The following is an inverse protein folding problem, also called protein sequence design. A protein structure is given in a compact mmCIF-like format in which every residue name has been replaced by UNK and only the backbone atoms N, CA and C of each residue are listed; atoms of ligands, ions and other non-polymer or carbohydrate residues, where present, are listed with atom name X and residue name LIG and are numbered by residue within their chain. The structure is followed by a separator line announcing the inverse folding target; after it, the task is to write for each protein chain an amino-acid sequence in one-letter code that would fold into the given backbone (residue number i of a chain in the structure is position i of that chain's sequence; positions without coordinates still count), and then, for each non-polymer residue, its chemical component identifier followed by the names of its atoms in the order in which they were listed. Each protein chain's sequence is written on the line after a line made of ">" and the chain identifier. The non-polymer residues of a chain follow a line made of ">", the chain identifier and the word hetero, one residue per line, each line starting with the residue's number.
data_IF_278314503645
#
_entry.id   IF_278314503645
#
_cell.length_a   1.000
_cell.length_b   1.000
_cell.length_c   1.000
_cell.angle_alpha   90.00
_cell.angle_beta   90.00
_cell.angle_gamma   90.00
#
_symmetry.space_group_name_H-M   'P 1'
#
loop_
_entity.id
_entity.type
_entity.pdbx_description
1 polymer ?
#
# COMPACT_ATOMS: atom_id res chain seq x y z
N UNK A 1 -5.66 -10.13 -9.46
CA UNK A 1 -5.21 -10.02 -7.89
C UNK A 1 -3.98 -10.56 -8.01
N UNK A 2 -2.89 -9.58 -8.08
CA UNK A 2 -1.22 -10.40 -7.61
C UNK A 2 -1.40 -10.05 -6.31
N UNK A 3 -0.76 -11.13 -5.15
CA UNK A 3 -0.36 -10.89 -4.25
C UNK A 3 0.87 -10.63 -4.01
N UNK A 4 1.67 -9.73 -3.03
CA UNK A 4 2.75 -9.20 -3.13
C UNK A 4 3.70 -10.65 -2.58
N UNK A 5 4.94 -10.35 -3.24
CA UNK A 5 6.11 -11.70 -2.46
C UNK A 5 6.66 -11.50 -1.73
N UNK A 6 6.74 -11.78 -1.01
CA UNK A 6 7.36 -11.80 0.91
C UNK A 6 8.27 -10.86 0.43
N UNK A 7 9.79 -11.48 -0.44
CA UNK A 7 10.62 -10.58 -1.28
C UNK A 7 10.17 -9.05 -1.25
N UNK A 8 9.67 -8.75 -2.06
CA UNK A 8 8.98 -7.51 -2.45
C UNK A 8 8.37 -6.84 -0.81
N UNK A 9 7.48 -7.48 -0.26
CA UNK A 9 6.91 -6.91 0.72
C UNK A 9 8.06 -6.73 2.24
N UNK A 10 9.21 -7.46 1.81
CA UNK A 10 10.66 -7.24 2.93
C UNK A 10 10.98 -5.85 2.23
N UNK A 11 11.66 -5.84 1.25
CA UNK A 11 11.93 -4.23 0.68
C UNK A 11 11.52 -3.32 1.16
N UNK A 12 10.16 -3.81 0.56
CA UNK A 12 8.75 -2.57 0.93
C UNK A 12 9.18 -2.11 1.86
N UNK A 13 8.86 -3.13 3.05
CA UNK A 13 8.35 -2.21 4.87
C UNK A 13 9.93 -2.19 5.51
N UNK A 14 11.31 -2.62 4.66
CA UNK A 14 12.56 -2.05 5.44
C UNK A 14 12.98 -0.55 5.21
N UNK A 15 11.82 0.61 4.29
CA UNK A 15 11.84 2.10 4.48
C UNK A 15 11.04 2.27 4.95
N UNK A 16 10.21 1.68 6.00
CA UNK A 16 8.82 2.11 6.73
C UNK A 16 9.44 2.47 8.24
N UNK A 17 9.29 4.06 8.71
CA UNK A 17 9.95 4.35 9.91
C UNK A 17 8.88 3.82 10.89
N UNK A 18 8.62 2.60 11.83
CA UNK A 18 7.92 2.58 12.50
C UNK A 18 7.40 3.21 13.63
N UNK A 19 7.80 3.71 14.29
CA UNK A 19 7.46 4.95 15.02
C UNK A 19 6.82 6.12 14.94
N UNK A 20 6.17 5.96 14.10
CA UNK A 20 5.07 7.20 13.84
C UNK A 20 4.05 6.40 13.36
N UNK A 21 3.74 5.30 13.14
CA UNK A 21 2.54 4.68 12.65
C UNK A 21 1.68 4.67 13.37
N UNK A 22 0.35 5.07 13.39
CA UNK A 22 -0.91 5.89 14.13
C UNK A 22 -1.89 4.70 13.47
N UNK A 23 -1.55 4.72 12.48
CA UNK A 23 -2.84 4.62 11.53
C UNK A 23 -2.22 4.10 9.92
N UNK A 24 -3.05 2.46 9.45
CA UNK A 24 -2.89 2.50 7.92
C UNK A 24 -3.71 2.18 6.84
N UNK A 25 -3.32 2.22 5.88
CA UNK A 25 -4.37 2.16 4.81
C UNK A 25 -3.36 1.68 4.29
N UNK A 26 -4.18 0.03 2.88
CA UNK A 26 -4.04 -0.51 2.44
C UNK A 26 -5.40 -0.48 1.38
N UNK A 27 -4.82 0.79 0.46
CA UNK A 27 -5.88 0.99 -0.93
C UNK A 27 -6.12 -0.06 -1.94
N UNK A 28 -5.82 -1.30 -1.77
CA UNK A 28 -5.39 -2.85 -2.88
C UNK A 28 -5.50 -4.11 -2.12
N UNK A 29 -6.08 -3.75 -1.10
CA UNK A 29 -5.38 -4.65 0.08
C UNK A 29 -5.69 -6.27 -0.22
N UNK A 30 -6.13 -6.88 -1.60
CA UNK A 30 -6.55 -8.41 -1.73
C UNK A 30 -6.88 -9.11 -0.92
N UNK A 31 -6.15 -10.11 -0.61
CA UNK A 31 -6.06 -10.94 0.89
C UNK A 31 -6.03 -10.34 2.18
N UNK A 32 -5.04 -9.46 2.10
CA UNK A 32 -4.77 -8.59 3.22
C UNK A 32 -3.24 -9.23 3.49
N UNK A 33 -2.25 -9.89 2.81
CA UNK A 33 -1.40 -10.29 2.70
C UNK A 33 -0.21 -9.94 3.00
N UNK A 34 0.09 -8.21 2.59
CA UNK A 34 0.61 -7.43 2.70
C UNK A 34 0.83 -6.56 3.80
N UNK A 35 -0.45 -6.27 4.53
CA UNK A 35 -0.76 -6.16 5.81
C UNK A 35 -0.33 -6.87 6.99
N UNK A 36 -1.01 -7.91 7.17
CA UNK A 36 -0.45 -9.23 7.53
C UNK A 36 1.20 -9.32 7.93
N UNK A 37 2.32 -9.64 6.60
CA UNK A 37 3.55 -9.29 6.35
C UNK A 37 4.00 -8.05 7.25
N UNK A 38 3.45 -7.18 7.09
CA UNK A 38 3.69 -6.00 8.03
C UNK A 38 3.95 -6.10 9.23
N UNK A 39 2.79 -6.81 9.74
CA UNK A 39 1.95 -6.74 11.30
C UNK A 39 3.21 -7.95 12.07
N UNK A 40 3.21 -9.21 11.27
CA UNK A 40 4.47 -10.38 11.86
C UNK A 40 5.25 -9.50 12.03
N UNK A 41 5.87 -9.22 10.87
CA UNK A 41 7.36 -8.18 11.12
C UNK A 41 7.83 -7.28 12.07
N UNK A 42 6.45 -6.55 12.36
CA UNK A 42 6.47 -5.54 13.62
C UNK A 42 6.73 -5.74 14.41
N UNK A 43 5.58 -7.05 15.06
CA UNK A 43 5.11 -7.54 16.09
C UNK A 43 6.55 -8.57 16.56
N UNK A 44 7.61 -8.83 15.91
CA UNK A 44 8.64 -9.42 16.27
C UNK A 44 9.78 -8.13 17.17
N UNK A 45 9.80 -7.16 17.31
CA UNK A 45 10.80 -6.09 17.76
C UNK A 45 9.82 -5.85 19.12
N UNK A 46 10.84 -6.09 20.30
CA UNK A 46 9.91 -5.93 21.40
C UNK A 46 9.27 -4.85 21.88
N UNK A 47 9.97 -3.51 21.43
CA UNK A 47 8.37 -2.38 21.37
C UNK A 47 7.45 -1.83 20.81
N UNK A 48 6.61 -2.43 20.56
CA UNK A 48 5.59 -2.07 19.46
C UNK A 48 3.76 -2.01 20.22
N UNK A 49 3.51 -0.85 19.87
CA UNK A 49 1.76 -0.71 19.79
C UNK A 49 1.06 -1.21 18.47
N UNK A 50 1.76 -1.99 17.65
CA UNK A 50 1.01 -2.66 17.26
C UNK A 50 1.04 -4.05 17.29
N UNK A 51 0.85 -4.59 18.41
CA UNK A 51 0.15 -6.28 18.90
C UNK A 51 -1.54 -6.32 18.15
N UNK A 52 -1.57 -7.14 17.75
CA UNK A 52 -3.23 -7.48 17.15
C UNK A 52 -4.42 -7.49 17.72
N UNK A 53 -3.91 -6.10 19.42
CA UNK A 53 -5.26 -5.31 19.21
C UNK A 53 -5.69 -4.42 18.56
N UNK A 54 -4.65 -3.90 17.72
CA UNK A 54 -5.01 -2.36 16.93
C UNK A 54 -5.59 -2.92 15.42
N UNK A 55 -6.29 -3.39 15.20
CA UNK A 55 -6.75 -3.77 13.92
C UNK A 55 -7.80 -2.70 13.75
N UNK A 56 -8.41 -1.78 14.73
CA UNK A 56 -9.01 -0.96 14.32
C UNK A 56 -8.56 0.13 13.98
N UNK A 57 -7.36 0.77 13.44
CA UNK A 57 -6.72 1.21 13.04
C UNK A 57 -6.02 1.11 11.61
N UNK A 58 -6.29 -0.10 11.66
CA UNK A 58 -6.08 -0.72 9.84
C UNK A 58 -7.31 -0.33 8.94
N UNK A 59 -6.95 0.27 7.95
CA UNK A 59 -8.87 0.32 7.21
C UNK A 59 -7.76 -0.27 5.40
N UNK A 60 -9.02 -0.82 4.39
CA UNK A 60 -8.48 -1.72 3.65
C UNK A 60 -9.66 -1.01 2.77
N UNK A 61 -9.21 -1.21 1.45
CA UNK A 61 -10.06 -0.71 0.41
C UNK A 61 -10.24 -1.98 -0.87
N UNK A 62 -10.17 -2.59 -1.33
CA UNK A 62 -10.79 -3.57 -2.23
C UNK A 62 -11.93 -3.80 -3.02
N UNK A 63 -11.82 -3.80 -4.40
CA UNK A 63 -12.85 -4.22 -5.58
C UNK A 63 -13.21 -5.18 -5.90
N UNK A 64 -12.92 -6.35 -5.44
CA UNK A 64 -13.03 -7.53 -5.50
C UNK A 64 -14.07 -8.32 -3.87
N UNK A 65 -15.37 -8.80 -4.37
CA UNK A 65 -16.52 -8.65 -3.29
C UNK A 65 -15.58 -10.08 -2.62
N UNK A 66 -15.14 -10.98 -3.32
CA UNK A 66 -15.04 -11.85 -2.56
C UNK A 66 -13.72 -11.83 -1.60
N UNK A 67 -12.79 -11.24 -2.06
CA UNK A 67 -11.47 -10.80 -1.11
C UNK A 67 -11.97 -9.92 0.07
N UNK A 68 -13.41 -8.87 -0.11
CA UNK A 68 -13.85 -8.34 0.26
C UNK A 68 -14.16 -8.87 1.65
N UNK A 69 -14.60 -10.00 1.25
CA UNK A 69 -15.33 -11.28 2.56
C UNK A 69 -14.03 -11.74 3.14
N UNK A 70 -13.27 -12.31 2.12
CA UNK A 70 -12.22 -12.68 3.10
C UNK A 70 -11.34 -11.58 4.08
N UNK A 71 -11.38 -10.41 3.57
CA UNK A 71 -10.62 -9.17 4.91
C UNK A 71 -11.46 -9.54 5.59
N UNK A 72 -12.86 -9.06 5.93
CA UNK A 72 -13.61 -9.15 6.74
C UNK A 72 -13.65 -10.56 7.67
N UNK A 73 -13.70 -11.83 7.44
CA UNK A 73 -13.67 -13.07 7.58
C UNK A 73 -12.30 -12.98 8.85
N UNK A 74 -11.06 -11.97 8.08
CA UNK A 74 -10.20 -11.66 8.89
C UNK A 74 -10.06 -11.15 9.99
N UNK A 75 -11.19 -10.09 10.53
CA UNK A 75 -11.19 -9.21 11.14
C UNK A 75 -10.59 -7.57 10.80
N UNK A 76 -10.15 -7.28 9.60
CA UNK A 76 -9.92 -6.24 8.88
C UNK A 76 -11.30 -5.27 8.40
N UNK A 77 -11.02 -3.90 8.35
CA UNK A 77 -12.16 -2.86 8.78
C UNK A 77 -12.11 -2.53 7.26
N UNK A 78 -12.89 -3.35 6.39
CA UNK A 78 -13.15 -2.73 4.86
C UNK A 78 -14.13 -1.53 4.77
N UNK A 79 -13.63 -0.55 4.00
CA UNK A 79 -14.16 1.43 3.93
C UNK A 79 -15.02 1.43 3.12
N UNK A 80 -14.17 0.73 2.01
CA UNK A 80 -14.53 1.58 0.40
C UNK A 80 -14.37 -0.05 -0.37
N UNK A 81 -14.94 0.16 -1.32
CA UNK A 81 -15.05 -1.03 -2.77
C UNK A 81 -14.00 -0.46 -3.94
N UNK A 82 -13.82 0.59 -4.16
CA UNK A 82 -12.89 1.39 -5.23
C UNK A 82 -12.17 2.59 -4.84
N UNK A 83 -10.93 2.42 -4.18
CA UNK A 83 -10.12 3.09 -3.95
C UNK A 83 -9.71 4.25 -4.56
N UNK A 84 -10.26 4.59 -6.25
CA UNK A 84 -10.22 5.48 -6.59
C UNK A 84 -11.40 6.57 -6.36
N UNK A 85 -12.52 5.92 -5.58
CA UNK A 85 -13.84 7.06 -5.28
C UNK A 85 -13.66 6.89 -3.71
N UNK A 86 -12.80 6.23 -3.01
CA UNK A 86 -13.07 6.95 -1.76
C UNK A 86 -12.30 7.97 -1.35
N UNK A 87 -13.13 8.82 -0.81
CA UNK A 87 -13.31 10.29 -0.59
C UNK A 87 -13.43 10.43 1.25
N UNK A 88 -12.37 10.77 1.92
CA UNK A 88 -12.84 10.90 3.39
C UNK A 88 -12.04 11.85 3.92
N UNK A 89 -12.15 12.31 5.16
CA UNK A 89 -11.77 13.73 6.40
C UNK A 89 -10.80 12.94 6.98
N UNK A 90 -10.13 11.40 7.42
CA UNK A 90 -9.33 10.78 7.68
C UNK A 90 -8.40 10.92 6.96
N UNK A 91 -6.52 11.03 7.11
CA UNK A 91 -5.63 10.91 7.05
C UNK A 91 -4.74 9.78 7.86
N UNK A 92 -4.33 9.39 7.07
CA UNK A 92 -3.12 8.26 7.36
C UNK A 92 -1.71 8.43 7.70
N UNK A 93 -1.09 7.66 8.80
CA UNK A 93 -0.05 7.71 8.77
C UNK A 93 0.95 6.91 8.41
N UNK A 94 0.31 5.54 7.58
CA UNK A 94 0.83 5.05 6.50
C UNK A 94 0.08 4.83 5.54
N UNK A 95 0.29 4.10 4.45
CA UNK A 95 -0.24 4.05 3.35
C UNK A 95 0.75 2.81 2.31
N UNK A 96 0.12 1.48 2.76
CA UNK A 96 0.56 0.47 1.73
C UNK A 96 0.12 -0.18 1.04
N UNK A 97 0.91 0.13 0.07
CA UNK A 97 0.21 -0.25 -1.81
C UNK A 97 0.83 -0.87 -2.08
N UNK A 98 0.15 -2.07 -3.33
CA UNK A 98 0.33 -3.00 -4.36
C UNK A 98 -0.27 -2.39 -5.42
N UNK A 99 -0.83 -1.34 -6.44
CA UNK A 99 -1.84 -0.94 -6.93
C UNK A 99 -2.21 -2.10 -8.50
N UNK A 100 -3.16 -1.96 -9.26
CA UNK A 100 -3.40 -2.19 -10.14
C UNK A 100 -2.42 -2.29 -10.93
N UNK A 101 -1.47 -2.22 -12.07
CA UNK A 101 -0.14 -1.74 -12.34
C UNK A 101 -0.66 -0.28 -13.52
N UNK A 102 -2.03 -0.78 -14.22
CA UNK A 102 -2.60 -0.09 -15.17
C UNK A 102 -2.71 1.03 -15.03
N UNK A 103 -3.17 1.04 -13.52
CA UNK A 103 -3.46 2.72 -12.78
C UNK A 103 -2.80 3.45 -11.69
N UNK A 104 -1.29 2.34 -11.38
CA UNK A 104 -0.89 2.52 -10.41
C UNK A 104 -0.44 4.04 -10.26
N UNK A 105 0.09 5.13 -11.02
CA UNK A 105 0.12 6.00 -10.93
C UNK A 105 -1.15 7.04 -10.17
N UNK A 106 -2.11 6.63 -10.65
CA UNK A 106 -3.13 7.89 -10.21
C UNK A 106 -3.88 6.95 -8.72
N UNK A 107 -3.68 5.98 -8.48
CA UNK A 107 -3.54 5.29 -7.13
C UNK A 107 -2.30 5.87 -6.26
N UNK A 108 -1.17 6.10 -6.44
CA UNK A 108 -0.61 6.74 -5.70
C UNK A 108 -0.21 8.15 -5.86
N UNK A 109 -0.94 8.67 -6.59
CA UNK A 109 -1.39 10.42 -6.37
C UNK A 109 -2.40 10.19 -5.69
N UNK A 110 -3.37 9.68 -5.41
CA UNK A 110 -4.21 9.38 -4.48
C UNK A 110 -4.33 9.25 -3.19
N UNK A 111 -3.46 8.38 -3.23
CA UNK A 111 -2.61 7.81 -1.85
C UNK A 111 -2.35 8.96 -1.41
N UNK A 112 -1.35 9.98 -1.96
CA UNK A 112 -0.89 11.23 -1.85
C UNK A 112 -1.75 12.73 -1.28
N UNK A 113 -2.83 11.83 -1.38
CA UNK A 113 -3.89 12.84 -1.16
C UNK A 113 -4.37 12.92 0.59
N UNK A 114 -4.56 11.65 0.75
CA UNK A 114 -5.12 11.00 1.83
C UNK A 114 -4.04 10.83 2.89
N UNK A 115 -2.77 11.10 2.81
CA UNK A 115 -1.34 10.85 3.59
C UNK A 115 -1.04 12.00 4.47
N UNK A 116 -1.19 11.72 5.59
CA UNK A 116 -1.18 12.60 6.84
C UNK A 116 0.23 13.60 6.48
N UNK A 117 0.55 14.85 6.95
CA UNK A 117 1.61 15.52 7.18
C UNK A 117 2.63 14.61 8.18
N UNK A 118 4.14 14.24 7.51
CA UNK A 118 4.67 13.38 8.03
C UNK A 118 4.35 12.10 7.88
N UNK A 119 3.49 11.83 7.23
CA UNK A 119 3.01 9.99 7.03
C UNK A 119 3.93 9.59 5.82
N UNK A 120 3.79 8.60 5.71
CA UNK A 120 4.71 7.45 5.46
C UNK A 120 3.56 7.08 3.62
N UNK A 121 4.44 6.92 2.49
CA UNK A 121 3.83 6.20 1.42
C UNK A 121 4.75 4.92 1.26
N UNK A 122 4.29 3.51 1.17
CA UNK A 122 5.34 2.79 0.45
C UNK A 122 4.22 1.77 -0.79
N UNK A 123 4.97 1.98 -1.99
CA UNK A 123 4.25 1.63 -3.03
C UNK A 123 4.94 0.55 -3.77
N UNK A 124 4.58 -0.15 -4.32
CA UNK A 124 5.14 -0.98 -5.22
C UNK A 124 4.50 -0.51 -6.76
N UNK A 125 5.22 -0.51 -7.78
CA UNK A 125 4.69 0.23 -8.75
C UNK A 125 5.57 -0.67 -10.16
N UNK A 126 4.65 -0.36 -11.06
CA UNK A 126 5.50 -0.73 -12.35
C UNK A 126 6.39 0.23 -12.70
N UNK A 127 7.70 -0.55 -12.98
CA UNK A 127 8.80 0.32 -13.24
C UNK A 127 8.91 1.60 -14.73
N UNK A 128 8.13 1.36 -15.31
CA UNK A 128 7.94 1.98 -16.32
C UNK A 128 6.71 3.15 -16.14
N UNK A 129 6.22 3.32 -15.25
CA UNK A 129 5.32 4.15 -14.52
C UNK A 129 6.40 5.87 -14.08
N UNK A 130 7.11 4.87 -13.57
CA UNK A 130 8.49 5.81 -13.20
C UNK A 130 9.70 5.73 -14.80
N UNK A 131 9.70 5.30 -15.26
CA UNK A 131 11.02 5.39 -16.07
C UNK A 131 10.66 6.08 -17.33
N UNK A 132 9.35 6.22 -17.77
CA UNK A 132 8.76 6.62 -18.81
C UNK A 132 7.41 7.32 -18.64
N UNK A 133 7.46 8.47 -18.21
CA UNK A 133 6.34 9.32 -17.92
C UNK A 133 5.72 9.63 -19.00
N UNK A 134 4.85 8.89 -19.73
CA UNK A 134 4.28 9.72 -20.75
C UNK A 134 2.96 10.49 -21.05
N UNK A 135 2.59 9.81 -19.84
CA UNK A 135 1.01 10.39 -19.33
C UNK A 135 0.82 12.07 -18.75
N UNK A 136 0.02 12.21 -18.80
CA UNK A 136 -0.06 13.48 -17.70
C UNK A 136 -0.17 13.24 -16.23
N UNK A 137 -0.75 12.25 -15.81
CA UNK A 137 -1.06 11.54 -14.47
C UNK A 137 0.54 11.04 -13.94
N UNK A 138 1.45 10.63 -15.18
CA UNK A 138 2.88 9.92 -14.73
C UNK A 138 3.61 11.23 -14.30
N UNK A 139 3.33 11.88 -15.58
CA UNK A 139 4.39 13.31 -15.27
C UNK A 139 4.06 14.78 -13.92
N UNK A 140 3.16 14.31 -13.43
CA UNK A 140 2.51 14.87 -12.48
C UNK A 140 2.91 14.42 -11.20
N UNK A 141 3.02 12.98 -11.32
CA UNK A 141 3.18 11.76 -10.11
C UNK A 141 5.08 12.29 -10.29
N UNK A 142 5.62 11.87 -11.12
CA UNK A 142 7.01 12.21 -11.12
C UNK A 142 7.41 13.71 -10.69
N UNK A 143 6.58 14.27 -10.52
CA UNK A 143 6.77 16.01 -10.11
C UNK A 143 6.42 15.70 -8.55
N UNK A 144 5.84 15.19 -7.98
CA UNK A 144 5.15 14.91 -6.50
C UNK A 144 6.15 13.95 -6.21
N UNK A 145 6.64 12.85 -6.65
CA UNK A 145 7.86 12.51 -5.90
C UNK A 145 9.01 13.22 -5.77
N UNK A 146 9.28 13.69 -6.69
CA UNK A 146 11.04 14.86 -6.60
C UNK A 146 9.88 15.79 -5.60
N UNK A 147 9.44 16.46 -5.52
CA UNK A 147 9.07 17.39 -4.03
C UNK A 147 9.17 16.45 -3.04
N UNK A 148 8.59 15.26 -2.67
CA UNK A 148 8.46 14.73 -1.55
C UNK A 148 9.93 13.97 -1.17
N UNK A 149 10.97 14.32 -1.92
CA UNK A 149 11.80 13.36 -1.59
C UNK A 149 11.98 12.17 -1.85
N UNK A 150 11.33 11.27 -2.39
CA UNK A 150 10.90 9.94 -2.63
C UNK A 150 11.88 9.36 -3.07
N UNK A 151 12.41 7.99 -2.07
CA UNK A 151 13.42 7.19 -2.67
C UNK A 151 12.67 6.08 -3.36
N UNK A 152 13.58 5.92 -4.79
CA UNK A 152 13.20 4.53 -5.22
C UNK A 152 13.97 3.57 -5.46
N UNK A 153 13.72 2.54 -5.80
CA UNK A 153 14.16 0.85 -5.61
C UNK A 153 13.75 0.33 -6.96
N UNK A 154 14.26 -0.10 -7.86
CA UNK A 154 14.30 -1.05 -8.57
C UNK A 154 13.88 -2.06 -8.90
N UNK A 155 13.81 -3.39 -8.82
CA UNK A 155 13.64 -4.51 -8.81
C UNK A 155 13.31 -5.29 -9.96
N UNK A 156 14.19 -6.12 -10.74
CA UNK A 156 14.20 -6.88 -12.20
C UNK A 156 13.62 -8.18 -11.30
N UNK A 157 12.57 -8.71 -11.75
CA UNK A 157 12.02 -9.92 -11.97
C UNK A 157 11.31 -10.07 -10.57
N UNK A 158 11.06 -9.46 -9.94
CA UNK A 158 10.13 -9.11 -8.73
C UNK A 158 8.69 -9.74 -8.87
N UNK A 159 7.85 -9.91 -9.79
CA UNK A 159 6.71 -10.88 -9.86
C UNK A 159 6.98 -12.09 -10.79
N UNK A 160 7.74 -12.88 -11.33
CA UNK A 160 8.20 -13.52 -12.09
C UNK A 160 7.53 -14.92 -11.45
N UNK A 161 7.56 -15.46 -10.36
CA UNK A 161 6.43 -16.35 -9.81
C UNK A 161 5.21 -16.29 -9.13
N UNK A 162 5.12 -15.17 -9.54
CA UNK A 162 3.32 -14.73 -8.68
C UNK A 162 2.54 -15.34 -9.64
N UNK A 163 1.89 -16.23 -9.74
CA UNK A 163 0.80 -16.88 -10.15
C UNK A 163 -0.28 -15.95 -10.13
N UNK A 164 -1.22 -15.58 -11.28
CA UNK A 164 -2.36 -14.86 -11.28
C UNK A 164 -3.16 -15.91 -10.31
N UNK A 165 -3.91 -15.41 -9.37
CA UNK A 165 -4.85 -16.38 -8.68
C UNK A 165 -6.39 -15.85 -9.17
N UNK A 166 -7.05 -16.40 -10.16
CA UNK A 166 -8.58 -16.39 -10.65
C UNK A 166 -9.19 -16.35 -9.44
#
# INVERSE_FOLDING_TARGET
>A
FYPTPPEIAGKLLSGVNWDHVESILEPSAGRGDLIEYALRRNGSSRNHRYCRRDLDDIDCVEIDSNLRAILIGKGFRVVHDDFLDYYTRKRYSLILMNPPFADGDKHLLHALELCEHGGQVACVLNAETIRNPYTNSRKLLSRELKKHGASVRFVSGGFKHSVRKT
#
